data_IF_752911735019
#
_entry.id   IF_752911735019
#
_cell.length_a   1.000
_cell.length_b   1.000
_cell.length_c   1.000
_cell.angle_alpha   90.00
_cell.angle_beta   90.00
_cell.angle_gamma   90.00
#
_symmetry.space_group_name_H-M   'P 1'
#
loop_
_entity.id
_entity.type
_entity.pdbx_description
1 polymer ?
#
# COMPACT_ATOMS: atom_id res chain seq x y z
N UNK A 1 -22.28 13.15 9.86
CA UNK A 1 -21.38 13.12 10.50
C UNK A 1 -20.39 11.96 9.28
N UNK A 2 -19.24 12.63 8.81
CA UNK A 2 -18.00 11.99 7.93
C UNK A 2 -17.51 10.80 8.54
N UNK A 3 -18.06 9.44 8.24
CA UNK A 3 -17.39 8.85 9.08
C UNK A 3 -15.99 8.24 8.28
N UNK A 4 -14.79 8.97 8.62
CA UNK A 4 -13.57 8.81 8.24
C UNK A 4 -12.60 7.88 8.55
N UNK A 5 -13.16 7.28 9.72
CA UNK A 5 -12.15 6.04 10.25
C UNK A 5 -12.98 4.71 9.62
N UNK A 6 -14.01 4.39 9.20
CA UNK A 6 -14.37 3.31 8.21
C UNK A 6 -13.71 3.07 6.88
N UNK A 7 -14.01 4.83 6.53
CA UNK A 7 -13.27 5.18 5.20
C UNK A 7 -11.63 4.62 5.52
N UNK A 8 -11.06 5.16 6.04
CA UNK A 8 -9.40 4.54 6.29
C UNK A 8 -9.16 3.51 6.20
N UNK A 9 -10.01 2.95 7.35
CA UNK A 9 -9.77 1.41 7.30
C UNK A 9 -10.39 0.53 6.22
N UNK A 10 -10.96 1.13 5.33
CA UNK A 10 -11.77 0.40 3.83
C UNK A 10 -10.74 0.40 3.11
N UNK A 11 -9.79 1.48 2.56
CA UNK A 11 -9.09 2.10 1.94
C UNK A 11 -7.41 1.09 2.45
N UNK A 12 -7.07 0.90 3.07
CA UNK A 12 -6.26 0.55 4.00
C UNK A 12 -5.98 -0.89 3.74
N UNK A 13 -7.18 -1.76 4.02
CA UNK A 13 -7.56 -3.01 4.01
C UNK A 13 -7.95 -4.00 2.16
N UNK A 14 -8.23 -2.89 1.50
CA UNK A 14 -8.28 -3.08 -0.10
C UNK A 14 -6.89 -2.57 -0.56
N UNK A 15 -6.07 -1.72 0.23
CA UNK A 15 -4.79 -1.82 -0.47
C UNK A 15 -4.12 -3.34 0.05
N UNK A 16 -4.22 -3.06 0.90
CA UNK A 16 -3.77 -5.13 1.83
C UNK A 16 -4.41 -6.29 0.76
N UNK A 17 -5.44 -6.29 -0.06
CA UNK A 17 -5.87 -7.05 -0.20
C UNK A 17 -5.48 -7.29 -1.56
N UNK A 18 -5.46 -5.83 -2.56
CA UNK A 18 -4.87 -5.84 -3.62
C UNK A 18 -3.21 -6.16 -4.04
N UNK A 19 -2.46 -5.82 -3.11
CA UNK A 19 -1.14 -6.25 -2.66
C UNK A 19 -1.33 -7.45 -2.50
N UNK A 20 -1.61 -8.33 -1.68
CA UNK A 20 -1.89 -9.88 -1.35
C UNK A 20 -2.07 -10.65 -2.92
N UNK A 21 -2.97 -10.25 -3.68
CA UNK A 21 -3.50 -10.48 -4.62
C UNK A 21 -2.32 -10.92 -5.20
N UNK A 22 -1.86 -9.41 -5.90
CA UNK A 22 -0.40 -9.83 -6.93
C UNK A 22 0.49 -10.23 -6.23
N UNK A 23 0.82 -10.48 -4.82
CA UNK A 23 2.08 -11.67 -4.26
C UNK A 23 1.33 -13.07 -4.84
N UNK A 24 0.41 -13.17 -4.78
CA UNK A 24 0.11 -14.37 -4.74
C UNK A 24 -0.06 -15.06 -6.13
N UNK A 25 -0.22 -14.34 -7.18
CA UNK A 25 -0.25 -13.81 -8.89
C UNK A 25 0.69 -13.40 -9.39
N UNK A 26 1.48 -13.21 -9.29
CA UNK A 26 3.19 -13.00 -9.74
C UNK A 26 2.77 -12.84 -11.32
N UNK A 27 3.21 -14.21 -11.74
CA UNK A 27 3.21 -14.37 -12.95
C UNK A 27 2.76 -13.44 -14.47
N UNK A 28 1.25 -13.21 -14.29
CA UNK A 28 0.53 -12.81 -15.75
C UNK A 28 1.01 -11.21 -15.09
N UNK A 29 0.96 -10.46 -14.06
CA UNK A 29 1.38 -9.01 -13.75
C UNK A 29 3.11 -8.99 -14.59
N UNK A 30 4.23 -9.83 -14.28
CA UNK A 30 5.63 -10.19 -14.57
C UNK A 30 6.21 -10.14 -15.67
N UNK A 31 4.82 -11.03 -16.34
CA UNK A 31 4.96 -11.23 -17.77
C UNK A 31 4.44 -10.36 -18.73
N UNK A 32 3.43 -9.09 -18.35
CA UNK A 32 2.81 -8.25 -18.97
C UNK A 32 3.94 -7.05 -18.43
N UNK A 33 4.63 -6.97 -17.59
CA UNK A 33 5.48 -5.88 -17.66
C UNK A 33 6.91 -6.05 -17.81
N UNK A 34 7.17 -7.60 -19.44
CA UNK A 34 8.28 -7.77 -20.24
C UNK A 34 7.88 -7.44 -21.29
N UNK A 35 9.03 -7.31 -22.10
CA UNK A 35 8.67 -7.10 -23.75
C UNK A 35 8.13 -8.63 -24.54
N UNK A 36 7.02 -7.86 -24.71
CA UNK A 36 6.43 -8.97 -26.05
C UNK A 36 6.54 -10.11 -26.48
N UNK A 37 8.12 -10.30 -26.52
CA UNK A 37 8.90 -11.85 -26.84
C UNK A 37 9.18 -12.43 -26.07
N UNK A 38 8.92 -12.10 -24.57
CA UNK A 38 9.61 -12.95 -23.42
C UNK A 38 8.48 -14.14 -22.94
N UNK A 39 8.95 -15.51 -22.90
CA UNK A 39 8.59 -16.76 -22.65
C UNK A 39 8.75 -16.74 -21.05
N UNK A 40 9.62 -16.00 -20.60
CA UNK A 40 10.14 -16.98 -19.19
C UNK A 40 10.55 -15.16 -18.16
N UNK A 41 9.85 -14.91 -17.58
CA UNK A 41 10.42 -13.91 -16.43
C UNK A 41 11.50 -14.05 -15.86
N UNK A 42 12.31 -12.85 -15.85
CA UNK A 42 13.53 -13.14 -15.10
C UNK A 42 13.86 -13.25 -13.75
N UNK A 43 14.36 -13.60 -13.26
CA UNK A 43 14.63 -14.19 -11.71
C UNK A 43 14.78 -13.01 -11.12
N UNK A 44 15.41 -12.12 -11.34
CA UNK A 44 16.08 -10.86 -10.94
C UNK A 44 14.59 -9.93 -10.47
N UNK A 45 13.80 -9.69 -11.98
CA UNK A 45 12.43 -9.12 -11.72
C UNK A 45 11.33 -9.49 -10.65
N UNK A 46 11.74 -10.85 -10.33
CA UNK A 46 10.85 -11.63 -9.52
C UNK A 46 10.51 -11.57 -8.33
N UNK A 47 12.29 -11.70 -7.84
CA UNK A 47 12.72 -11.20 -6.66
C UNK A 47 12.39 -9.67 -5.91
N UNK A 48 12.45 -8.66 -7.22
CA UNK A 48 12.84 -7.83 -7.05
C UNK A 48 11.29 -7.51 -6.46
N UNK A 49 10.05 -8.06 -7.05
CA UNK A 49 8.92 -7.70 -7.07
C UNK A 49 8.26 -8.48 -5.53
N UNK A 50 8.65 -9.61 -5.53
CA UNK A 50 8.15 -9.98 -4.25
C UNK A 50 8.79 -9.51 -3.23
N UNK A 51 10.18 -8.80 -2.87
CA UNK A 51 11.04 -7.69 -2.13
C UNK A 51 10.02 -6.73 -2.09
N UNK A 52 9.62 -6.09 -2.85
CA UNK A 52 8.73 -4.90 -3.04
C UNK A 52 7.62 -5.04 -2.37
N UNK A 53 6.63 -5.92 -2.99
CA UNK A 53 5.56 -6.83 -2.50
C UNK A 53 5.01 -6.85 -0.68
N UNK A 54 6.47 -7.38 -0.50
CA UNK A 54 6.18 -7.96 0.74
C UNK A 54 6.43 -6.71 1.85
N UNK A 55 7.62 -5.62 1.28
CA UNK A 55 7.67 -4.38 1.97
C UNK A 55 6.42 -3.79 2.74
N UNK A 56 5.91 -3.76 0.68
CA UNK A 56 4.42 -2.84 1.44
C UNK A 56 3.76 -3.68 2.25
N UNK A 57 3.15 -4.67 2.11
CA UNK A 57 2.51 -5.26 3.10
C UNK A 57 2.81 -5.07 4.55
N UNK A 58 4.19 -5.49 5.06
CA UNK A 58 4.71 -4.90 6.27
C UNK A 58 4.67 -3.97 6.37
N UNK A 59 4.34 -2.64 5.91
CA UNK A 59 4.15 -1.16 5.85
C UNK A 59 2.22 -1.12 6.12
N UNK A 60 1.75 -1.11 5.34
CA UNK A 60 0.46 -1.42 5.76
C UNK A 60 -0.34 -2.35 7.02
N UNK A 61 0.34 -3.12 7.40
CA UNK A 61 0.35 -4.23 8.33
C UNK A 61 0.29 -3.54 9.39
N UNK A 62 1.74 -2.86 9.50
CA UNK A 62 1.88 -1.76 10.44
C UNK A 62 1.43 -0.64 10.75
N UNK A 63 1.00 0.28 9.50
CA UNK A 63 -0.60 1.06 9.72
C UNK A 63 -1.45 0.79 9.79
N UNK A 64 -2.05 -0.78 10.14
CA UNK A 64 -3.37 -1.40 10.52
C UNK A 64 -3.11 -1.79 11.69
N UNK A 65 -1.96 -1.52 12.38
CA UNK A 65 -1.65 -2.25 13.82
C UNK A 65 -1.72 -0.86 14.51
N UNK A 66 -1.15 0.34 14.30
CA UNK A 66 -1.37 1.62 14.59
C UNK A 66 -3.12 1.85 14.60
N UNK A 67 -3.84 1.63 13.27
CA UNK A 67 -5.13 2.06 13.43
C UNK A 67 -5.93 1.50 14.47
N UNK A 68 -5.36 0.39 14.58
CA UNK A 68 -6.07 -0.58 15.92
C UNK A 68 -5.61 -0.01 16.96
N UNK A 69 -4.78 0.14 17.37
CA UNK A 69 -4.43 0.80 18.45
C UNK A 69 -4.77 2.49 19.10
N UNK A 70 -5.06 3.11 18.05
CA UNK A 70 -5.61 4.51 18.25
C UNK A 70 -6.04 5.27 17.14
N UNK A 71 -7.40 5.82 17.57
CA UNK A 71 -7.90 5.92 16.33
C UNK A 71 -7.24 7.45 16.00
N UNK A 72 -6.77 7.48 14.61
CA UNK A 72 -5.95 8.93 14.22
C UNK A 72 -7.00 10.21 13.71
N UNK A 73 -6.26 11.50 13.95
CA UNK A 73 -7.62 12.52 14.17
C UNK A 73 -7.85 12.70 12.63
N UNK A 74 -9.35 13.14 11.99
CA UNK A 74 -9.90 13.10 10.99
C UNK A 74 -8.90 13.81 9.39
N UNK A 75 -7.98 14.38 9.79
CA UNK A 75 -7.29 14.88 8.73
C UNK A 75 -6.39 13.92 8.02
N UNK A 76 -5.84 13.13 9.24
CA UNK A 76 -4.99 12.51 9.64
C UNK A 76 -5.16 11.09 8.26
N UNK A 77 -6.21 10.61 8.99
CA UNK A 77 -7.38 9.46 8.51
C UNK A 77 -7.91 9.76 6.95
N UNK A 78 -8.06 11.46 6.45
CA UNK A 78 -8.29 11.52 5.42
C UNK A 78 -7.06 11.40 3.87
N UNK A 79 -6.08 11.93 4.77
CA UNK A 79 -4.67 12.05 4.10
C UNK A 79 -4.24 10.41 3.79
N UNK A 80 -4.24 9.98 4.60
CA UNK A 80 -3.98 8.23 4.84
C UNK A 80 -5.06 7.44 3.41
N UNK A 81 -6.09 7.77 3.77
CA UNK A 81 -7.19 7.27 2.41
C UNK A 81 -7.22 7.71 1.27
N UNK A 82 -6.27 9.05 0.91
CA UNK A 82 -5.74 9.92 -0.35
C UNK A 82 -4.62 9.11 -0.36
N UNK A 83 -3.73 8.28 0.00
CA UNK A 83 -2.79 8.20 -0.36
C UNK A 83 -3.21 6.42 -0.67
N UNK A 84 -3.79 5.55 0.02
CA UNK A 84 -4.01 4.28 -0.29
C UNK A 84 -4.78 4.42 -1.48
N UNK A 85 -5.62 5.08 -1.49
CA UNK A 85 -7.27 5.25 -2.82
C UNK A 85 -6.08 5.71 -4.02
N UNK A 86 -4.90 6.43 -4.06
CA UNK A 86 -3.79 6.37 -5.15
C UNK A 86 -3.21 5.59 -5.25
N UNK A 87 -2.63 4.74 -4.48
CA UNK A 87 -1.86 3.32 -4.74
C UNK A 87 -2.91 2.54 -5.08
N UNK A 88 -3.86 2.20 -4.80
CA UNK A 88 -4.74 0.70 -5.51
C UNK A 88 -5.07 1.51 -7.15
N UNK A 89 -5.35 2.73 -7.21
CA UNK A 89 -5.41 3.18 -8.52
C UNK A 89 -4.28 2.89 -9.51
N UNK A 90 -2.91 2.99 -9.14
CA UNK A 90 -2.05 2.67 -9.82
C UNK A 90 -1.74 1.16 -9.86
N UNK A 91 -1.76 0.63 -8.80
CA UNK A 91 -1.63 -0.97 -9.10
C UNK A 91 -2.51 -1.23 -9.94
N UNK A 92 -4.18 -0.80 -9.89
CA UNK A 92 -4.83 -0.93 -10.83
C UNK A 92 -4.49 -0.79 -12.15
N UNK A 93 -3.83 0.18 -12.86
CA UNK A 93 -2.76 0.26 -13.71
C UNK A 93 -1.94 -0.39 -14.18
N UNK A 94 -1.27 -0.47 -13.48
CA UNK A 94 -0.04 -1.40 -13.68
C UNK A 94 -0.69 -2.89 -13.92
N UNK A 95 -1.74 -3.52 -13.18
CA UNK A 95 -2.24 -4.62 -13.77
C UNK A 95 -2.39 -4.82 -14.93
N UNK A 96 -3.17 -3.31 -15.63
CA UNK A 96 -3.56 -3.33 -16.84
C UNK A 96 -2.73 -3.20 -18.14
N UNK A 97 -2.03 -2.43 -17.53
CA UNK A 97 -0.78 -1.89 -18.84
C UNK A 97 0.89 -2.86 -18.38
N UNK A 98 1.40 -2.05 -19.40
CA UNK A 98 3.05 -2.58 -19.17
C UNK A 98 3.79 -1.93 -18.08
N UNK A 99 4.30 -2.01 -17.46
CA UNK A 99 5.29 -1.65 -16.73
C UNK A 99 6.39 -1.79 -16.28
N UNK A 100 7.69 -0.98 -16.70
CA UNK A 100 9.26 -1.31 -15.14
C UNK A 100 8.59 -1.99 -13.47
N UNK A 101 9.06 -2.75 -13.27
CA UNK A 101 9.31 -3.19 -11.95
C UNK A 101 9.26 -2.16 -11.15
N UNK A 102 10.65 -1.61 -11.79
CA UNK A 102 11.32 -0.28 -10.91
C UNK A 102 10.13 0.50 -10.22
N UNK A 103 9.14 0.96 -11.47
CA UNK A 103 7.96 1.65 -11.04
C UNK A 103 7.01 1.68 -9.53
N UNK A 104 7.01 0.44 -9.68
CA UNK A 104 6.83 -0.23 -8.00
C UNK A 104 7.23 0.62 -6.68
N UNK A 105 8.58 0.97 -7.14
CA UNK A 105 9.51 1.99 -5.65
C UNK A 105 8.74 2.79 -5.42
N UNK A 106 8.88 3.72 -6.38
CA UNK A 106 8.15 4.81 -6.78
C UNK A 106 6.85 4.74 -5.93
N UNK A 107 5.94 3.82 -5.95
CA UNK A 107 4.66 3.85 -5.35
C UNK A 107 5.05 3.68 -4.09
N UNK A 108 5.62 2.52 -3.34
CA UNK A 108 5.87 2.34 -2.15
C UNK A 108 6.30 3.58 -1.70
N UNK A 109 7.04 4.13 -1.81
CA UNK A 109 8.02 5.49 -1.24
C UNK A 109 6.98 6.55 -1.37
N UNK A 110 5.82 7.03 -2.51
CA UNK A 110 5.36 8.16 -2.14
C UNK A 110 3.76 7.60 -1.80
N UNK A 111 3.12 6.68 -1.34
CA UNK A 111 2.20 6.38 -0.80
C UNK A 111 2.44 5.51 0.30
N UNK A 112 2.07 4.46 0.57
CA UNK A 112 2.48 3.66 1.56
C UNK A 112 3.18 4.12 2.63
N UNK A 113 4.82 4.42 2.52
CA UNK A 113 5.73 5.16 3.47
C UNK A 113 5.19 6.32 3.89
N UNK A 114 4.77 7.19 3.43
CA UNK A 114 4.44 8.68 3.96
C UNK A 114 3.50 8.46 5.00
N UNK A 115 2.45 7.41 4.25
CA UNK A 115 1.09 7.31 5.08
C UNK A 115 1.75 6.40 6.64
N UNK A 116 1.77 6.10 6.86
CA UNK A 116 2.69 5.40 7.83
C UNK A 116 3.83 6.31 8.52
N UNK A 117 4.08 7.17 8.05
CA UNK A 117 5.12 7.93 8.95
C UNK A 117 4.10 9.32 9.57
N UNK A 118 3.30 9.69 8.60
CA UNK A 118 2.43 10.58 9.24
C UNK A 118 1.55 9.87 10.36
N UNK A 119 1.07 8.52 10.62
CA UNK A 119 0.37 7.76 11.23
C UNK A 119 1.14 7.24 12.57
N UNK A 120 2.43 7.21 12.61
CA UNK A 120 3.08 7.20 13.60
C UNK A 120 3.52 8.30 14.11
N UNK A 121 4.03 9.75 13.94
CA UNK A 121 4.17 10.87 14.14
C UNK A 121 2.88 11.32 15.20
N UNK A 122 1.70 10.76 14.24
CA UNK A 122 0.38 11.16 14.93
C UNK A 122 0.59 10.70 16.31
N UNK A 123 0.64 9.04 16.28
CA UNK A 123 0.65 8.08 17.45
C UNK A 123 1.70 8.53 18.33
N UNK A 124 2.96 8.95 18.59
CA UNK A 124 3.98 9.70 19.09
C UNK A 124 3.49 11.22 19.53
N UNK A 125 2.80 12.25 19.14
CA UNK A 125 2.53 13.37 19.42
C UNK A 125 1.37 13.33 20.40
N UNK A 126 0.43 13.02 19.82
CA UNK A 126 -0.95 12.83 20.53
C UNK A 126 -0.66 11.94 21.92
N UNK A 127 -1.34 12.03 23.50
CA UNK A 127 -1.16 11.55 24.12
C UNK A 127 -2.47 10.38 24.31
N UNK A 128 -2.76 9.39 24.82
CA UNK A 128 -3.54 8.84 24.80
C UNK A 128 -4.74 9.48 25.94
N UNK A 129 -6.06 9.77 24.78
CA UNK A 129 -7.35 10.33 25.45
C UNK A 129 -7.61 9.67 26.59
N UNK A 130 -7.55 9.47 27.26
CA UNK A 130 -8.39 8.73 28.79
C UNK A 130 -9.90 9.04 28.34
N UNK A 131 -11.00 8.87 28.11
CA UNK A 131 -11.90 9.24 28.12
C UNK A 131 -12.59 8.45 29.83
N UNK A 132 -12.47 9.44 30.40
CA UNK A 132 -13.12 9.50 31.45
C UNK A 132 -14.40 9.61 31.47
#
# INVERSE_FOLDING_TARGET
MLDTISGHFLSLLAHIVLVSTLFFNQDPFLLASSPLCVTKVPEDSRVEFVVLLSLTLLVDLGELAILLMKVPSIGLSLLSSFFHAVSCLFLLKFIIDEHPVGNFWVLLALTSVPALIFNLVGFSTYPFRYKS
#
